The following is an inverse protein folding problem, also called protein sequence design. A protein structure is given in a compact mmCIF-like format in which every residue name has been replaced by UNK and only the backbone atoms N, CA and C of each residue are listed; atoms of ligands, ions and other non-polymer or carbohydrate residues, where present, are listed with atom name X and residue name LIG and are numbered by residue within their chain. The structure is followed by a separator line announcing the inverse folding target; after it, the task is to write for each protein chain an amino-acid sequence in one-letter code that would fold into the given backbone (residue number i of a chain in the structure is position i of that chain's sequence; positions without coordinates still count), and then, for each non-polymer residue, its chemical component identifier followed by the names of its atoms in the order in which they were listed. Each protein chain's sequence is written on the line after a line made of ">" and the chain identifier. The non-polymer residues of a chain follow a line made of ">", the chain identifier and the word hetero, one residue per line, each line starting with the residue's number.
data_IF_400047704599
#
_entry.id   IF_400047704599
#
_cell.length_a   1.000
_cell.length_b   1.000
_cell.length_c   1.000
_cell.angle_alpha   90.00
_cell.angle_beta   90.00
_cell.angle_gamma   90.00
#
_symmetry.space_group_name_H-M   'P 1'
#
loop_
_entity.id
_entity.type
_entity.pdbx_description
1 polymer ?
#
# COMPACT_ATOMS: atom_id res chain seq x y z
N UNK A 1 23.56 -22.07 0.63
CA UNK A 1 22.63 -22.62 0.67
C UNK A 1 22.52 -22.34 2.87
N UNK A 2 22.39 -21.88 3.70
CA UNK A 2 21.80 -21.64 4.80
C UNK A 2 21.26 -20.44 5.11
N UNK A 3 20.30 -19.96 4.16
CA UNK A 3 19.76 -18.60 4.36
C UNK A 3 17.72 -19.51 4.77
N UNK A 4 17.38 -20.92 4.97
CA UNK A 4 16.25 -21.71 4.66
C UNK A 4 16.32 -21.57 6.26
N UNK A 5 17.62 -22.40 7.14
CA UNK A 5 17.77 -22.65 8.46
C UNK A 5 17.47 -21.28 9.19
N UNK A 6 18.41 -19.84 8.92
CA UNK A 6 18.03 -18.75 9.54
C UNK A 6 16.46 -18.66 9.67
N UNK A 7 16.15 -18.33 8.34
CA UNK A 7 14.77 -17.94 8.53
C UNK A 7 13.46 -19.12 9.06
N UNK A 8 13.81 -20.57 9.32
CA UNK A 8 12.99 -21.71 10.13
C UNK A 8 13.62 -21.10 11.73
N UNK A 9 14.69 -20.82 11.94
CA UNK A 9 15.20 -20.01 13.54
C UNK A 9 14.22 -19.29 13.80
N UNK A 10 14.10 -17.74 13.14
CA UNK A 10 13.37 -16.69 13.43
C UNK A 10 11.35 -17.32 13.31
N UNK A 11 11.28 -17.80 11.99
CA UNK A 11 9.83 -18.37 12.57
C UNK A 11 9.62 -19.09 13.50
N UNK A 12 10.70 -19.99 14.46
CA UNK A 12 10.42 -20.52 15.31
C UNK A 12 10.55 -19.94 16.94
N UNK A 13 11.28 -18.30 16.40
CA UNK A 13 10.82 -17.60 17.69
C UNK A 13 12.15 -17.91 18.49
N UNK A 14 12.94 -18.44 17.67
CA UNK A 14 14.76 -18.44 18.34
C UNK A 14 15.95 -17.99 17.58
N UNK A 15 15.58 -17.17 16.70
CA UNK A 15 16.29 -15.86 16.32
C UNK A 15 15.71 -14.98 16.46
N UNK A 16 16.20 -13.61 16.07
CA UNK A 16 15.26 -11.88 15.84
C UNK A 16 15.37 -11.79 14.78
N UNK A 17 14.35 -11.10 14.00
CA UNK A 17 14.04 -11.06 12.44
C UNK A 17 12.49 -11.31 12.37
N UNK A 18 12.00 -10.63 11.21
CA UNK A 18 10.99 -10.92 10.87
C UNK A 18 10.61 -12.39 10.55
N UNK A 19 9.13 -12.92 10.86
CA UNK A 19 9.32 -14.29 10.44
C UNK A 19 8.49 -14.03 9.08
N UNK A 20 8.56 -15.19 8.21
CA UNK A 20 7.81 -15.49 7.28
C UNK A 20 6.66 -14.71 7.05
N UNK A 21 5.68 -15.32 7.81
CA UNK A 21 4.35 -14.67 7.80
C UNK A 21 4.00 -13.03 7.91
N UNK A 22 5.10 -12.84 8.76
CA UNK A 22 5.37 -11.16 8.78
C UNK A 22 5.74 -10.44 8.09
N UNK A 23 6.41 -11.18 6.53
CA UNK A 23 6.88 -10.69 5.54
C UNK A 23 6.64 -10.92 4.62
N UNK A 24 5.23 -12.19 4.59
CA UNK A 24 4.15 -12.10 3.84
C UNK A 24 2.72 -10.79 4.06
N UNK A 25 2.81 -10.52 5.23
CA UNK A 25 1.62 -9.52 5.42
C UNK A 25 1.65 -8.27 5.14
N UNK A 26 3.72 -8.25 5.22
CA UNK A 26 4.59 -6.72 5.09
C UNK A 26 3.79 -6.68 3.40
N UNK A 27 4.36 -7.22 2.27
CA UNK A 27 4.22 -7.70 1.36
C UNK A 27 2.58 -7.52 0.95
N UNK A 28 1.96 -7.92 1.42
CA UNK A 28 0.22 -7.75 1.19
C UNK A 28 -0.10 -6.10 1.25
N UNK A 29 0.59 -6.30 2.38
CA UNK A 29 -0.14 -4.30 3.28
C UNK A 29 0.50 -3.11 2.34
N UNK A 30 1.94 -3.64 1.26
CA UNK A 30 2.99 -2.60 0.86
C UNK A 30 2.00 -2.61 -0.87
N UNK A 31 1.19 -4.09 -1.06
CA UNK A 31 0.08 -3.73 -2.39
C UNK A 31 -0.72 -2.87 -2.31
N UNK A 32 -1.03 -3.48 -1.05
CA UNK A 32 -3.09 -2.22 -0.71
C UNK A 32 -2.48 -0.80 -0.42
N UNK A 33 -1.89 -0.42 0.57
CA UNK A 33 -1.03 0.91 0.51
C UNK A 33 -0.69 1.35 -1.23
N UNK A 34 -0.60 0.75 -2.36
CA UNK A 34 -0.22 1.40 -3.72
C UNK A 34 -1.32 1.67 -4.02
N UNK A 35 -1.94 0.34 -4.15
CA UNK A 35 -3.23 0.75 -4.68
C UNK A 35 -4.33 1.83 -4.44
N UNK A 36 -4.43 1.86 -2.70
CA UNK A 36 -5.46 2.97 -2.15
C UNK A 36 -4.89 4.54 -2.55
N UNK A 37 -3.37 4.47 -2.37
CA UNK A 37 -2.63 5.56 -2.86
C UNK A 37 -2.77 6.24 -4.49
N UNK A 38 -3.14 5.14 -5.29
CA UNK A 38 -3.93 5.28 -6.43
C UNK A 38 -5.04 5.82 -6.46
N UNK A 39 -5.84 5.06 -5.99
CA UNK A 39 -7.22 5.25 -6.28
C UNK A 39 -7.64 6.84 -5.16
N UNK A 40 -7.04 7.13 -4.24
CA UNK A 40 -7.29 8.56 -3.83
C UNK A 40 -6.33 9.30 -4.75
N UNK A 41 -5.33 9.45 -5.69
CA UNK A 41 -4.59 10.20 -6.35
C UNK A 41 -5.88 10.65 -7.75
N UNK A 42 -6.82 9.36 -7.96
CA UNK A 42 -8.14 9.58 -8.91
C UNK A 42 -8.91 10.28 -8.35
N UNK A 43 -9.16 9.83 -7.10
CA UNK A 43 -10.48 10.65 -6.50
C UNK A 43 -10.39 12.19 -6.25
N UNK A 44 -8.91 12.80 -5.66
CA UNK A 44 -8.16 14.16 -5.76
C UNK A 44 -8.28 14.81 -7.28
N UNK A 45 -7.92 14.14 -7.89
CA UNK A 45 -8.05 14.74 -9.60
C UNK A 45 -9.31 14.70 -9.73
N UNK A 46 -10.37 14.08 -9.71
CA UNK A 46 -11.96 13.82 -10.16
C UNK A 46 -12.27 15.11 -9.53
N UNK A 47 -12.35 14.95 -8.17
CA UNK A 47 -12.51 15.93 -7.18
C UNK A 47 -12.27 17.66 -7.95
N UNK A 48 -11.06 17.88 -7.88
CA UNK A 48 -10.71 19.07 -8.54
C UNK A 48 -11.41 19.71 -9.43
N UNK A 49 -11.57 18.55 -11.05
CA UNK A 49 -12.07 18.72 -12.03
C UNK A 49 -13.34 19.35 -11.72
N UNK A 50 -14.15 18.56 -11.06
CA UNK A 50 -15.05 19.07 -10.70
C UNK A 50 -15.78 20.15 -9.79
N UNK A 51 -15.12 20.30 -8.84
CA UNK A 51 -15.02 21.98 -8.20
C UNK A 51 -14.37 22.91 -9.22
N UNK A 52 -13.89 22.87 -10.21
CA UNK A 52 -13.18 23.78 -11.23
C UNK A 52 -14.21 23.98 -12.11
N UNK A 53 -15.60 22.81 -12.33
CA UNK A 53 -16.31 23.34 -13.69
C UNK A 53 -17.49 23.76 -12.88
N UNK A 54 -17.75 23.37 -11.40
CA UNK A 54 -18.71 24.41 -10.67
C UNK A 54 -18.69 26.01 -10.61
N UNK A 55 -17.19 26.07 -10.27
CA UNK A 55 -16.80 27.63 -10.55
C UNK A 55 -17.02 28.49 -11.60
N UNK A 56 -17.31 27.72 -12.77
CA UNK A 56 -17.20 28.31 -14.35
C UNK A 56 -18.46 28.76 -14.41
N UNK A 57 -18.81 30.12 -14.60
CA UNK A 57 -19.86 30.93 -14.83
C UNK A 57 -20.85 30.35 -16.08
N UNK A 58 -22.18 30.37 -16.09
CA UNK A 58 -23.09 29.78 -16.53
C UNK A 58 -23.06 30.59 -17.94
N UNK A 59 -23.19 30.37 -18.94
CA UNK A 59 -23.29 31.60 -20.12
C UNK A 59 -24.95 31.36 -19.92
N UNK A 60 -25.37 32.99 -19.56
CA UNK A 60 -26.84 33.40 -20.08
C UNK A 60 -27.63 33.41 -21.21
#
# INVERSE_FOLDING_TARGET
>A
MRGWLKQARRDAGTEPGATTDELEELRRLRRENRELRRANEILKTASAFFAAELDRPSPK
#
